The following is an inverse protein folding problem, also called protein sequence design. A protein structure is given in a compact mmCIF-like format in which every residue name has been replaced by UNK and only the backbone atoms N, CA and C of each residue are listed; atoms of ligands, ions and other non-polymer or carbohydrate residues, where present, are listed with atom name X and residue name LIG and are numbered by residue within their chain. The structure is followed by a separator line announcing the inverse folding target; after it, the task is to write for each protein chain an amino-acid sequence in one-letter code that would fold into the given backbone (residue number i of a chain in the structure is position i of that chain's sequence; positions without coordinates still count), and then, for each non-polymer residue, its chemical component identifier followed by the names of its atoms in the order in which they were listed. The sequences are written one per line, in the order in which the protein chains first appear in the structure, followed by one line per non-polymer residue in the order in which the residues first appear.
data_IF_284682452813
#
_entry.id   IF_284682452813
#
_cell.length_a   1.000
_cell.length_b   1.000
_cell.length_c   1.000
_cell.angle_alpha   90.00
_cell.angle_beta   90.00
_cell.angle_gamma   90.00
#
_symmetry.space_group_name_H-M   'P 1'
#
loop_
_entity.id
_entity.type
_entity.pdbx_description
1 polymer ?
#
# COMPACT_ATOMS: atom_id res chain seq x y z
N UNK A 1 40.79 -51.09 -41.71
CA UNK A 1 40.23 -50.06 -42.43
C UNK A 1 39.18 -49.92 -40.70
N UNK A 2 40.07 -50.18 -39.47
CA UNK A 2 38.79 -50.55 -38.46
C UNK A 2 39.41 -50.21 -37.14
N UNK A 3 40.27 -49.26 -37.03
CA UNK A 3 41.36 -48.82 -36.01
C UNK A 3 40.54 -46.61 -35.39
N UNK A 4 40.21 -46.46 -36.51
CA UNK A 4 39.90 -44.78 -36.23
C UNK A 4 38.55 -44.43 -35.78
N UNK A 5 37.71 -45.39 -35.67
CA UNK A 5 36.53 -45.40 -34.91
C UNK A 5 36.05 -45.56 -33.55
N UNK A 6 37.52 -46.15 -33.04
CA UNK A 6 37.26 -46.44 -31.41
C UNK A 6 37.46 -45.31 -30.34
N UNK A 7 38.32 -44.59 -31.01
CA UNK A 7 38.57 -42.80 -30.19
C UNK A 7 37.40 -41.93 -30.14
N UNK A 8 36.08 -42.09 -30.88
CA UNK A 8 35.17 -41.28 -30.70
C UNK A 8 33.81 -41.29 -29.63
N UNK A 9 34.19 -42.64 -29.13
CA UNK A 9 32.85 -42.84 -28.18
C UNK A 9 33.09 -42.79 -26.82
N UNK A 10 34.41 -42.34 -26.38
CA UNK A 10 34.37 -41.97 -25.47
C UNK A 10 34.42 -40.34 -24.65
N UNK A 11 33.66 -39.73 -25.81
CA UNK A 11 33.46 -38.10 -25.67
C UNK A 11 31.88 -37.91 -25.17
N UNK A 12 31.20 -38.70 -24.95
CA UNK A 12 29.30 -38.61 -24.62
C UNK A 12 29.00 -39.07 -23.63
N UNK A 13 30.50 -39.21 -22.37
CA UNK A 13 29.39 -39.79 -20.38
C UNK A 13 29.50 -38.37 -19.83
N UNK A 14 30.15 -37.52 -20.09
CA UNK A 14 30.06 -36.86 -18.89
C UNK A 14 29.03 -35.52 -19.19
N UNK A 15 28.00 -35.31 -18.87
CA UNK A 15 26.81 -34.20 -18.85
C UNK A 15 25.86 -35.11 -18.73
N UNK A 16 25.26 -35.72 -17.81
CA UNK A 16 24.16 -36.18 -16.93
C UNK A 16 23.88 -36.23 -15.26
N UNK A 17 24.69 -35.11 -14.94
CA UNK A 17 24.63 -34.44 -13.21
C UNK A 17 24.42 -33.32 -13.33
N UNK A 18 22.92 -33.04 -12.63
CA UNK A 18 22.26 -32.04 -11.62
C UNK A 18 21.46 -30.95 -12.09
N UNK A 19 20.23 -31.37 -12.70
CA UNK A 19 19.21 -30.30 -12.90
C UNK A 19 18.16 -31.04 -11.94
N UNK A 20 18.67 -30.75 -10.55
CA UNK A 20 17.72 -30.35 -9.74
C UNK A 20 18.56 -29.82 -8.43
N UNK A 21 18.28 -28.33 -8.13
CA UNK A 21 18.74 -27.50 -7.45
C UNK A 21 18.04 -26.06 -7.77
N UNK A 22 17.11 -26.23 -8.43
CA UNK A 22 15.72 -25.28 -8.59
C UNK A 22 14.81 -24.60 -7.25
N UNK A 23 15.41 -25.20 -6.23
CA UNK A 23 14.21 -24.64 -5.00
C UNK A 23 15.27 -23.75 -3.81
N UNK A 24 16.58 -23.85 -3.66
CA UNK A 24 17.61 -23.28 -2.86
C UNK A 24 18.18 -22.02 -3.34
N UNK A 25 17.90 -21.79 -4.74
CA UNK A 25 18.67 -21.25 -5.01
C UNK A 25 18.17 -18.96 -5.09
N UNK A 26 16.84 -19.32 -4.40
CA UNK A 26 15.73 -18.51 -3.89
C UNK A 26 16.28 -17.63 -2.53
N UNK A 27 16.38 -18.53 -1.18
CA UNK A 27 16.77 -18.74 -0.03
C UNK A 27 17.84 -17.90 0.17
N UNK A 28 18.69 -18.28 -0.65
CA UNK A 28 20.12 -17.90 -0.60
C UNK A 28 20.52 -16.57 -1.16
N UNK A 29 19.56 -16.11 -2.17
CA UNK A 29 19.80 -14.68 -3.00
C UNK A 29 19.57 -13.68 -1.93
N UNK A 30 17.97 -13.78 -1.07
CA UNK A 30 17.54 -12.84 -0.49
C UNK A 30 18.28 -13.18 1.19
N UNK A 31 19.02 -13.81 1.28
CA UNK A 31 19.80 -14.12 2.75
C UNK A 31 21.04 -13.11 2.40
N UNK A 32 21.74 -13.13 1.39
CA UNK A 32 22.56 -12.38 0.85
C UNK A 32 22.52 -10.67 0.99
N UNK A 33 21.20 -10.55 -0.20
CA UNK A 33 21.23 -9.09 -0.10
C UNK A 33 20.55 -8.57 1.13
N UNK A 34 20.31 -9.22 1.62
CA UNK A 34 19.31 -8.46 3.51
C UNK A 34 20.93 -8.84 4.33
N UNK A 35 22.12 -9.38 4.24
CA UNK A 35 23.29 -9.04 4.80
C UNK A 35 23.73 -8.05 4.22
N UNK A 36 23.87 -8.21 2.86
CA UNK A 36 24.52 -6.52 2.43
C UNK A 36 23.72 -5.03 2.35
N UNK A 37 22.33 -5.32 2.56
CA UNK A 37 21.57 -4.42 3.15
C UNK A 37 21.91 -3.87 4.69
N UNK A 38 22.12 -4.78 5.00
CA UNK A 38 22.60 -4.52 6.80
C UNK A 38 24.14 -4.06 6.70
N UNK A 39 24.84 -4.46 5.86
CA UNK A 39 26.15 -3.95 5.86
C UNK A 39 26.49 -2.39 5.74
N UNK A 40 25.38 -2.07 4.36
CA UNK A 40 25.29 -1.03 4.32
C UNK A 40 24.29 0.44 5.22
N UNK A 41 23.47 -0.53 6.01
CA UNK A 41 22.92 0.51 7.19
C UNK A 41 23.50 0.23 8.37
N UNK A 42 24.69 -0.33 8.39
CA UNK A 42 25.48 -0.08 9.62
C UNK A 42 26.32 0.51 9.81
N UNK A 43 26.92 0.75 8.18
CA UNK A 43 28.11 1.41 8.07
C UNK A 43 27.84 3.48 7.85
N UNK A 44 26.14 3.40 7.63
CA UNK A 44 25.64 4.47 7.38
C UNK A 44 25.66 5.08 8.64
N UNK A 45 24.96 3.76 10.17
CA UNK A 45 25.07 4.59 11.22
C UNK A 45 26.12 4.50 11.98
N UNK A 46 27.12 4.30 11.33
CA UNK A 46 28.73 4.18 11.87
C UNK A 46 29.25 5.90 11.72
N UNK A 47 29.02 6.25 10.52
CA UNK A 47 29.94 7.05 9.85
C UNK A 47 28.45 8.57 10.08
N UNK A 48 27.82 8.43 10.78
CA UNK A 48 26.62 9.93 11.17
C UNK A 48 25.96 10.37 10.05
N UNK A 49 25.86 9.32 9.50
CA UNK A 49 25.09 9.66 7.90
C UNK A 49 23.32 9.16 8.23
N UNK A 50 23.01 8.53 8.85
CA UNK A 50 22.01 8.57 9.56
C UNK A 50 21.33 9.59 10.12
N UNK A 51 20.08 10.18 9.71
CA UNK A 51 19.33 11.31 10.20
C UNK A 51 18.84 10.83 12.05
N UNK A 52 19.28 9.82 12.61
CA UNK A 52 18.63 9.26 13.98
C UNK A 52 19.82 9.02 14.15
N UNK A 53 19.82 9.16 16.33
CA UNK A 53 20.63 8.59 16.41
C UNK A 53 20.96 7.24 16.50
N UNK A 54 22.67 7.41 16.73
CA UNK A 54 23.62 5.65 16.01
C UNK A 54 23.01 4.62 17.23
N UNK A 55 22.93 4.23 17.89
CA UNK A 55 22.29 3.79 18.80
C UNK A 55 21.21 2.85 18.30
N UNK A 56 20.00 3.81 17.95
CA UNK A 56 18.46 3.62 17.62
C UNK A 56 18.94 3.27 16.16
N UNK A 57 19.71 3.71 15.14
CA UNK A 57 19.80 3.06 13.69
C UNK A 57 20.32 1.76 13.54
N UNK A 58 21.44 1.19 14.48
CA UNK A 58 22.26 0.48 14.67
C UNK A 58 21.32 -0.70 15.07
N UNK A 59 20.03 -0.99 16.25
CA UNK A 59 18.97 -1.55 16.80
C UNK A 59 17.58 -1.68 15.20
N UNK A 60 17.51 -0.55 14.94
CA UNK A 60 16.46 -1.00 14.13
C UNK A 60 17.12 -1.39 12.57
N UNK A 61 18.66 -1.34 11.95
CA UNK A 61 19.04 -2.10 10.88
C UNK A 61 19.39 -3.65 11.04
N UNK A 62 19.66 -3.71 12.67
CA UNK A 62 19.65 -5.17 13.29
C UNK A 62 18.66 -6.27 13.27
N UNK A 63 17.46 -5.06 13.79
CA UNK A 63 15.83 -5.79 13.26
C UNK A 63 15.50 -5.91 11.94
N UNK A 64 15.56 -5.43 11.30
CA UNK A 64 15.59 -5.28 9.87
C UNK A 64 16.39 -6.48 9.23
N UNK A 65 17.53 -6.89 9.99
CA UNK A 65 18.55 -7.98 9.38
C UNK A 65 17.51 -9.35 9.55
N UNK A 66 17.38 -9.24 10.84
CA UNK A 66 16.51 -10.52 11.44
C UNK A 66 14.99 -10.95 10.78
N UNK A 67 14.73 -9.64 11.28
CA UNK A 67 12.77 -9.98 9.90
C UNK A 67 12.74 -10.82 8.91
N UNK A 68 14.55 -9.88 8.15
CA UNK A 68 14.82 -10.84 6.69
C UNK A 68 15.39 -12.16 6.54
N UNK A 69 15.99 -12.28 7.69
CA UNK A 69 16.72 -13.58 7.84
C UNK A 69 15.29 -14.68 8.40
N UNK A 70 13.96 -14.27 9.14
CA UNK A 70 13.46 -15.20 9.48
C UNK A 70 12.09 -14.95 8.01
N UNK A 71 12.52 -14.44 6.80
CA UNK A 71 11.31 -14.34 5.61
C UNK A 71 10.37 -13.45 6.12
N UNK A 72 9.82 -12.71 6.78
CA UNK A 72 9.19 -11.79 7.63
C UNK A 72 9.13 -10.72 6.72
N UNK A 73 10.33 -10.23 6.06
CA UNK A 73 10.18 -8.99 4.91
C UNK A 73 9.84 -9.52 3.61
N UNK A 74 8.00 -9.37 3.40
CA UNK A 74 7.52 -9.33 1.99
C UNK A 74 8.04 -7.79 1.51
N UNK A 75 8.57 -8.17 0.29
CA UNK A 75 9.00 -7.11 -0.75
C UNK A 75 8.38 -7.02 -1.52
N UNK A 76 6.90 -6.19 -1.46
CA UNK A 76 5.52 -6.33 -1.70
C UNK A 76 5.39 -6.17 -3.49
N UNK A 77 5.08 -6.56 -4.40
CA UNK A 77 5.19 -6.10 -5.55
C UNK A 77 5.20 -4.84 -5.96
N UNK A 78 5.14 -3.93 -6.98
CA UNK A 78 4.70 -2.52 -7.48
C UNK A 78 3.48 -2.53 -7.46
N UNK A 79 2.85 -3.54 -7.99
CA UNK A 79 1.14 -3.87 -7.96
C UNK A 79 0.27 -3.78 -6.94
N UNK A 80 1.13 -4.17 -5.59
CA UNK A 80 0.55 -4.40 -4.30
C UNK A 80 0.86 -2.86 -3.86
N UNK A 81 1.88 -2.41 -3.83
CA UNK A 81 2.25 -1.06 -3.63
C UNK A 81 1.41 -0.28 -4.21
N UNK A 82 0.92 -0.10 -5.62
CA UNK A 82 -0.33 0.37 -6.17
C UNK A 82 -1.62 0.71 -5.44
N UNK A 83 -1.70 -0.82 -5.25
CA UNK A 83 -3.45 -0.99 -4.97
C UNK A 83 -3.40 -0.39 -3.50
N UNK A 84 -2.38 -0.61 -2.38
CA UNK A 84 -2.33 0.16 -1.04
C UNK A 84 -2.31 1.90 -1.39
N UNK A 85 -1.49 1.89 -2.42
CA UNK A 85 -1.54 4.05 -2.99
C UNK A 85 -3.68 4.23 -2.87
N UNK A 86 -4.10 3.17 -4.09
CA UNK A 86 -5.20 3.53 -4.63
C UNK A 86 -6.64 3.15 -3.48
N UNK A 87 -6.58 2.38 -2.68
CA UNK A 87 -7.23 2.39 -1.58
C UNK A 87 -7.49 3.81 -0.72
N UNK A 88 -6.16 4.60 -0.41
CA UNK A 88 -6.16 5.68 0.31
C UNK A 88 -6.96 6.75 -0.40
N UNK A 89 -7.29 6.74 -1.55
CA UNK A 89 -7.93 7.88 -2.34
C UNK A 89 -9.63 7.21 -2.40
N UNK A 90 -9.71 5.79 -2.19
CA UNK A 90 -10.64 5.83 -2.00
C UNK A 90 -11.92 6.10 -0.80
N UNK A 91 -11.61 6.46 0.05
CA UNK A 91 -12.06 7.43 1.61
C UNK A 91 -12.24 8.56 0.73
N UNK A 92 -11.79 9.53 0.47
CA UNK A 92 -12.15 10.73 -0.86
C UNK A 92 -13.77 10.73 -1.22
N UNK A 93 -14.15 11.73 -0.97
CA UNK A 93 -15.95 11.78 -1.79
C UNK A 93 -15.40 11.63 -3.33
N UNK A 94 -16.78 11.30 -3.93
CA UNK A 94 -16.56 10.71 -5.00
C UNK A 94 -15.57 12.19 -6.68
N UNK A 95 -16.10 13.29 -5.79
CA UNK A 95 -15.55 14.69 -6.97
C UNK A 95 -14.11 14.26 -6.50
N UNK A 96 -13.60 14.27 -5.67
CA UNK A 96 -11.84 14.61 -5.49
C UNK A 96 -10.56 13.01 -5.86
N UNK A 97 -11.88 11.77 -5.70
CA UNK A 97 -10.76 10.33 -5.80
C UNK A 97 -10.21 10.49 -7.70
N UNK A 98 -10.50 11.05 -8.83
CA UNK A 98 -9.77 11.63 -9.70
C UNK A 98 -8.97 12.54 -9.56
N UNK A 99 -8.62 13.23 -9.29
CA UNK A 99 -7.93 14.43 -8.64
C UNK A 99 -6.93 13.60 -7.62
N UNK A 100 -7.24 12.21 -7.13
CA UNK A 100 -5.92 11.96 -5.84
C UNK A 100 -5.52 10.76 -6.73
N UNK A 101 -6.14 10.40 -7.49
CA UNK A 101 -5.42 9.06 -8.39
C UNK A 101 -4.25 9.76 -9.30
N UNK A 102 -4.39 10.46 -9.98
CA UNK A 102 -3.44 11.94 -10.56
C UNK A 102 -2.21 12.05 -9.95
N UNK A 103 -2.76 12.55 -8.73
CA UNK A 103 -1.37 12.70 -7.65
C UNK A 103 -0.40 11.49 -7.72
N UNK A 104 -1.37 10.71 -7.17
CA UNK A 104 -0.87 9.35 -6.91
C UNK A 104 0.11 8.31 -8.59
N UNK A 105 -0.52 9.03 -9.60
CA UNK A 105 0.31 8.19 -11.03
C UNK A 105 1.48 9.47 -11.08
N UNK A 106 1.50 10.11 -10.78
CA UNK A 106 2.82 11.37 -10.82
C UNK A 106 2.23 12.10 -11.77
N UNK A 107 0.96 12.39 -12.94
CA UNK A 107 0.56 13.60 -13.28
C UNK A 107 0.42 15.01 -12.24
N UNK A 108 1.48 15.61 -12.87
CA UNK A 108 1.39 17.17 -11.85
C UNK A 108 2.51 17.30 -11.67
N UNK A 109 2.94 18.19 -11.13
CA UNK A 109 4.50 18.48 -10.31
C UNK A 109 4.65 17.75 -9.22
N UNK A 110 5.65 17.15 -9.36
CA UNK A 110 6.56 16.69 -8.00
C UNK A 110 7.43 17.64 -7.45
N UNK A 111 7.96 17.80 -5.84
CA UNK A 111 8.65 18.58 -5.13
C UNK A 111 8.99 18.21 -3.91
N UNK A 112 10.37 18.49 -3.68
CA UNK A 112 10.92 18.01 -1.91
C UNK A 112 11.90 16.94 -2.17
N UNK A 113 12.37 15.98 -1.21
CA UNK A 113 12.77 15.17 -0.80
C UNK A 113 12.93 14.42 0.26
N UNK A 114 12.92 13.42 0.54
CA UNK A 114 12.49 12.23 1.54
C UNK A 114 13.69 13.25 2.56
N UNK A 115 15.12 13.45 2.41
CA UNK A 115 15.86 14.23 3.25
C UNK A 115 14.95 15.15 3.71
N UNK A 116 14.79 16.29 2.73
CA UNK A 116 13.87 17.60 3.15
C UNK A 116 12.71 17.56 3.71
N UNK A 117 12.32 16.28 4.57
CA UNK A 117 11.09 15.97 5.35
C UNK A 117 9.69 15.97 4.37
N UNK A 118 9.80 15.57 3.02
CA UNK A 118 8.79 15.47 2.21
C UNK A 118 8.77 15.25 0.68
N UNK A 119 8.15 14.69 -0.22
CA UNK A 119 7.01 14.91 -1.29
C UNK A 119 6.12 15.15 -1.11
N UNK A 120 5.81 16.37 -2.05
CA UNK A 120 4.83 17.08 -2.71
C UNK A 120 4.31 16.76 -4.18
N UNK A 121 2.79 16.40 -3.95
CA UNK A 121 2.56 16.15 -5.24
C UNK A 121 1.45 17.17 -5.60
N UNK A 122 1.42 17.86 -6.99
CA UNK A 122 0.83 18.54 -7.21
C UNK A 122 -0.14 18.56 -8.42
N UNK A 123 -1.54 18.22 -8.47
CA UNK A 123 -2.19 18.58 -9.99
C UNK A 123 -3.00 19.34 -9.63
N UNK A 124 -3.14 19.76 -11.19
CA UNK A 124 -4.01 21.06 -11.51
C UNK A 124 -4.90 20.60 -12.24
N UNK A 125 -6.27 20.66 -11.84
CA UNK A 125 -7.32 20.21 -12.30
C UNK A 125 -8.33 21.52 -12.88
N UNK A 126 -8.38 22.01 -13.97
CA UNK A 126 -8.78 22.59 -14.76
C UNK A 126 -10.44 22.85 -15.43
N UNK A 127 -11.89 23.28 -14.57
CA UNK A 127 -12.66 23.14 -15.21
C UNK A 127 -13.38 24.00 -16.00
N UNK A 128 -13.90 23.89 -17.20
CA UNK A 128 -14.64 24.64 -18.05
C UNK A 128 -15.86 25.07 -17.15
N UNK A 129 -16.25 26.22 -17.34
CA UNK A 129 -17.35 26.24 -16.39
C UNK A 129 -18.41 26.23 -17.78
N UNK A 130 -19.40 25.11 -17.71
CA UNK A 130 -20.51 25.47 -18.41
C UNK A 130 -21.33 26.56 -18.84
N UNK A 131 -21.60 27.70 -19.41
CA UNK A 131 -21.88 28.68 -19.57
C UNK A 131 -23.57 28.93 -18.54
N UNK A 132 -23.33 29.49 -18.03
CA UNK A 132 -24.31 29.75 -16.60
C UNK A 132 -26.18 30.25 -18.09
N UNK A 133 -26.83 28.79 -18.32
CA UNK A 133 -27.98 29.49 -19.21
C UNK A 133 -28.20 31.20 -18.52
N UNK A 134 -28.47 32.03 -19.52
CA UNK A 134 -29.11 33.03 -19.40
C UNK A 134 -30.63 32.59 -18.01
N UNK A 135 -30.62 33.14 -16.89
CA UNK A 135 -31.61 33.51 -16.55
C UNK A 135 -33.16 33.59 -17.25
N UNK A 136 -33.67 32.95 -16.93
CA UNK A 136 -34.82 32.54 -17.66
C UNK A 136 -35.47 33.85 -17.04
N UNK A 137 -36.51 34.44 -18.17
CA UNK A 137 -37.02 35.86 -18.05
C UNK A 137 -37.89 35.84 -16.45
N UNK A 138 -37.59 37.04 -15.75
CA UNK A 138 -38.71 37.03 -14.44
C UNK A 138 -40.07 36.65 -15.20
N UNK A 139 -41.10 35.56 -14.69
CA UNK A 139 -42.38 35.74 -14.80
C UNK A 139 -42.81 36.96 -14.05
N UNK A 140 -44.09 37.13 -14.60
CA UNK A 140 -45.13 38.48 -14.02
C UNK A 140 -44.99 37.99 -12.51
N UNK A 141 -44.33 38.65 -11.61
CA UNK A 141 -44.80 38.62 -10.00
C UNK A 141 -45.88 38.83 -10.07
N UNK A 142 -46.78 37.69 -9.30
CA UNK A 142 -48.49 38.31 -8.54
C UNK A 142 -47.81 39.61 -8.21
N UNK A 143 -49.37 40.38 -7.73
CA UNK A 143 -49.32 41.25 -6.48
C UNK A 143 -49.14 40.90 -5.42
N UNK A 144 -47.85 41.55 -4.45
CA UNK A 144 -48.03 40.93 -2.94
C UNK A 144 -49.06 41.20 -2.20
N UNK A 145 -49.54 40.27 -1.40
CA UNK A 145 -51.18 40.51 -0.23
C UNK A 145 -50.47 41.36 0.20
N UNK A 146 -51.52 42.16 0.77
CA UNK A 146 -51.04 42.87 1.80
C UNK A 146 -50.86 42.36 3.27
N UNK A 147 -49.89 43.12 3.59
CA UNK A 147 -49.56 43.17 5.08
C UNK A 147 -50.06 42.81 5.99
N UNK A 148 -50.31 41.28 6.59
CA UNK A 148 -51.37 41.19 8.11
C UNK A 148 -50.43 41.27 8.83
N UNK A 149 -51.16 42.48 10.26
CA UNK A 149 -50.30 42.44 11.03
C UNK A 149 -49.75 41.37 12.21
N UNK A 150 -48.55 41.29 11.97
CA UNK A 150 -48.02 40.55 12.89
C UNK A 150 -48.06 40.50 14.62
N UNK A 151 -48.88 40.48 15.00
CA UNK A 151 -49.15 40.03 16.32
C UNK A 151 -48.09 39.63 17.11
N UNK A 152 -47.46 40.03 18.37
CA UNK A 152 -46.22 40.32 18.89
C UNK A 152 -46.41 38.83 19.27
N UNK A 153 -45.46 38.23 19.52
CA UNK A 153 -44.90 36.71 20.15
C UNK A 153 -45.09 37.05 22.00
N UNK A 154 -46.09 35.59 22.13
CA UNK A 154 -45.67 35.50 23.61
C UNK A 154 -44.50 35.04 24.42
N UNK A 155 -43.86 35.56 25.40
CA UNK A 155 -42.50 35.22 25.64
C UNK A 155 -42.64 33.33 25.78
N UNK A 156 -41.98 32.53 24.94
CA UNK A 156 -41.71 31.28 25.38
C UNK A 156 -40.87 31.12 26.79
N UNK A 157 -41.51 30.60 27.80
CA UNK A 157 -40.94 29.64 28.63
C UNK A 157 -39.51 28.42 28.87
N UNK A 158 -38.25 28.61 29.27
CA UNK A 158 -37.38 28.32 28.95
C UNK A 158 -37.48 26.67 29.13
N UNK A 159 -36.87 26.26 28.02
CA UNK A 159 -36.27 24.70 28.47
C UNK A 159 -35.06 24.98 28.64
N UNK A 160 -34.74 23.56 29.64
CA UNK A 160 -33.52 23.44 30.23
C UNK A 160 -32.54 23.42 29.57
N UNK A 161 -31.86 23.57 29.09
CA UNK A 161 -30.05 23.56 28.17
C UNK A 161 -29.45 21.89 28.81
N UNK A 162 -29.78 21.11 27.49
CA UNK A 162 -28.96 20.02 27.80
C UNK A 162 -27.32 20.47 27.51
N UNK A 163 -26.55 20.38 28.70
CA UNK A 163 -25.09 20.09 28.67
C UNK A 163 -24.75 19.78 27.35
N UNK A 164 -23.40 20.18 26.61
CA UNK A 164 -22.67 19.25 25.91
C UNK A 164 -22.27 18.36 26.78
N UNK A 165 -22.16 16.93 26.42
CA UNK A 165 -21.88 15.53 26.58
C UNK A 165 -20.27 15.58 26.39
N UNK A 166 -18.94 15.69 27.44
CA UNK A 166 -17.72 15.60 27.00
C UNK A 166 -17.30 14.49 26.42
N UNK A 167 -16.81 14.26 24.91
CA UNK A 167 -16.13 13.26 24.65
C UNK A 167 -15.61 12.08 25.73
N UNK A 168 -15.67 10.95 24.81
CA UNK A 168 -15.73 9.98 26.26
C UNK A 168 -13.85 10.04 25.95
N UNK A 169 -12.94 9.79 27.49
CA UNK A 169 -11.33 9.53 27.61
C UNK A 169 -11.02 8.70 26.55
N UNK A 170 -9.92 9.02 25.69
CA UNK A 170 -9.14 8.36 25.09
C UNK A 170 -8.30 7.28 25.67
N UNK A 171 -8.97 5.83 25.07
CA UNK A 171 -8.32 4.56 25.83
C UNK A 171 -6.38 5.09 26.17
N UNK A 172 -6.40 3.83 26.96
CA UNK A 172 -5.14 4.39 27.30
C UNK A 172 -4.00 3.80 26.33
N UNK A 173 -3.08 3.95 26.21
CA UNK A 173 -1.76 3.54 24.98
C UNK A 173 -1.77 1.89 25.21
N UNK A 174 -2.00 1.39 24.72
CA UNK A 174 -1.60 0.12 24.67
C UNK A 174 0.10 -0.46 25.11
N UNK A 175 -0.17 -0.67 26.44
CA UNK A 175 1.34 -1.37 26.75
C UNK A 175 1.91 -2.11 26.20
N UNK A 176 2.66 -2.11 24.97
CA UNK A 176 3.57 -2.95 24.70
C UNK A 176 4.25 -3.77 25.41
N UNK A 177 3.96 -4.66 26.01
CA UNK A 177 4.45 -5.83 26.89
C UNK A 177 5.60 -6.45 25.97
N UNK A 178 6.79 -5.84 25.92
CA UNK A 178 7.34 -6.53 24.49
C UNK A 178 7.52 -8.34 25.07
N UNK A 179 6.88 -8.76 25.06
CA UNK A 179 6.49 -10.11 24.35
C UNK A 179 6.56 -10.38 22.81
N UNK A 180 7.00 -11.25 22.37
CA UNK A 180 6.37 -11.56 20.97
C UNK A 180 5.23 -11.65 20.38
N UNK A 181 4.26 -10.81 20.32
CA UNK A 181 3.08 -11.05 19.67
C UNK A 181 3.16 -11.78 18.70
N UNK A 182 2.18 -13.00 19.28
CA UNK A 182 1.17 -13.78 18.18
C UNK A 182 0.80 -13.18 17.32
N UNK A 183 0.91 -13.68 15.82
CA UNK A 183 0.47 -13.09 14.78
C UNK A 183 -1.01 -13.00 14.88
N UNK A 184 -1.68 -11.95 14.87
CA UNK A 184 -3.24 -11.86 14.76
C UNK A 184 -3.46 -11.93 12.92
N UNK A 185 -4.38 -12.97 13.02
CA UNK A 185 -4.47 -13.35 12.14
C UNK A 185 -5.46 -12.02 11.13
N UNK A 186 -5.29 -11.79 10.16
CA UNK A 186 -5.54 -10.41 9.33
C UNK A 186 -6.70 -11.95 8.61
N UNK A 187 -7.86 -11.19 8.58
CA UNK A 187 -8.79 -12.52 8.33
C UNK A 187 -8.88 -12.81 6.59
N UNK A 188 -8.73 -14.36 6.48
CA UNK A 188 -8.47 -14.82 5.23
C UNK A 188 -10.15 -14.87 4.75
N UNK A 189 -10.31 -14.10 3.82
CA UNK A 189 -11.62 -14.07 2.68
C UNK A 189 -10.49 -15.57 2.48
N UNK A 190 -12.39 -16.95 2.29
CA UNK A 190 -12.25 -17.59 1.81
C UNK A 190 -11.23 -18.42 0.11
N UNK A 191 -10.43 -18.94 0.30
CA UNK A 191 -9.92 -19.19 -1.51
C UNK A 191 -11.35 -19.93 -2.32
N UNK A 192 -11.88 -19.42 -3.70
CA UNK A 192 -12.42 -20.32 -3.91
C UNK A 192 -12.00 -21.73 -4.31
N UNK A 193 -12.90 -22.33 -4.03
CA UNK A 193 -12.45 -24.01 -3.91
C UNK A 193 -11.80 -24.30 -5.37
N UNK A 194 -11.11 -24.33 -6.05
CA UNK A 194 -10.35 -24.51 -7.55
C UNK A 194 -10.61 -26.33 -7.30
N UNK A 195 -11.64 -27.36 -8.10
CA UNK A 195 -11.46 -28.09 -8.67
C UNK A 195 -10.26 -28.90 -9.37
N UNK A 196 -9.81 -30.06 -8.96
CA UNK A 196 -8.87 -30.62 -9.92
C UNK A 196 -9.06 -30.76 -11.53
N UNK A 197 -8.70 -29.80 -12.23
CA UNK A 197 -8.82 -30.43 -14.13
C UNK A 197 -9.14 -32.45 -13.72
N UNK A 198 -9.52 -32.58 -14.56
CA UNK A 198 -9.86 -34.22 -14.99
C UNK A 198 -8.68 -34.74 -15.74
N UNK A 199 -7.91 -35.78 -14.98
CA UNK A 199 -6.66 -36.07 -15.89
C UNK A 199 -6.76 -36.35 -16.85
N UNK A 200 -5.62 -36.34 -17.99
CA UNK A 200 -5.63 -36.83 -19.04
C UNK A 200 -5.79 -38.81 -19.01
N UNK A 201 -6.59 -39.29 -20.04
CA UNK A 201 -6.13 -40.89 -20.40
C UNK A 201 -4.99 -41.73 -20.34
N UNK A 202 -4.53 -42.36 -19.56
CA UNK A 202 -3.15 -43.01 -19.87
C UNK A 202 -3.34 -43.37 -21.41
N UNK A 203 -1.86 -43.27 -21.80
CA UNK A 203 -1.50 -43.72 -22.96
C UNK A 203 -1.37 -45.48 -22.87
N UNK A 204 -2.72 -46.07 -23.69
CA UNK A 204 -2.66 -47.24 -24.33
C UNK A 204 -1.41 -48.09 -24.34
N UNK A 205 -1.35 -49.76 -23.85
CA UNK A 205 -0.41 -50.22 -24.77
C UNK A 205 -0.84 -51.29 -25.63
N UNK A 206 0.22 -51.02 -26.79
CA UNK A 206 -0.07 -51.73 -28.14
C UNK A 206 1.59 -52.24 -28.25
#
# INVERSE_FOLDING_TARGET
MRKKNLLRLTALALCSAGVMAGAHAQTSRASDDAATRYRMEREACLSGQSHQDRQTCLREAGAAQGEAKAGRLDDRSAASYRQNALERCRVLPMSDRDACVARLDGTGRVSGSVEGGGILREYVQREVGVPQQPAAAPMPVPPRPMPQQVQPPMPSQMQPQMQPQMPPPAPPPRSYDGRPGGAVPYGGMPAPSMQPAPMPPAPGTR
#
